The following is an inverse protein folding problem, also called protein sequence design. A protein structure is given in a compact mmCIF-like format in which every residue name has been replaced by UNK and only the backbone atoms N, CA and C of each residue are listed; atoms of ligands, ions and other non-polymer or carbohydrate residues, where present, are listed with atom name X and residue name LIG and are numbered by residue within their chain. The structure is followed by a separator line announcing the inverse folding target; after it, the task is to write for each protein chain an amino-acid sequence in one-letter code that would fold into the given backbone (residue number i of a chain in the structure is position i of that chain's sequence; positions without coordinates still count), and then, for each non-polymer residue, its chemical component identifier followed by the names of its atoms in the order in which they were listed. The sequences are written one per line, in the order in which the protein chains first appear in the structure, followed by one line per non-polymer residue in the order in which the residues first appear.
data_IF_762987595516
#
_entry.id   IF_762987595516
#
_cell.length_a   1.000
_cell.length_b   1.000
_cell.length_c   1.000
_cell.angle_alpha   90.00
_cell.angle_beta   90.00
_cell.angle_gamma   90.00
#
_symmetry.space_group_name_H-M   'P 1'
#
loop_
_entity.id
_entity.type
_entity.pdbx_description
1 polymer ?
#
# COMPACT_ATOMS: atom_id res chain seq x y z
N UNK A 1 -12.22 25.82 4.69
CA UNK A 1 -13.11 24.80 3.88
C UNK A 1 -12.79 25.20 2.93
N UNK A 2 -11.72 23.39 2.79
CA UNK A 2 -11.47 23.23 1.48
C UNK A 2 -12.60 22.02 0.74
N UNK A 3 -12.97 22.70 -0.53
CA UNK A 3 -14.05 21.64 -1.19
C UNK A 3 -13.00 20.83 -1.09
N UNK A 4 -14.50 19.78 -0.69
CA UNK A 4 -14.34 18.47 -0.47
C UNK A 4 -15.44 18.01 -1.74
N UNK A 5 -14.28 17.99 -3.16
CA UNK A 5 -14.36 16.52 -4.02
C UNK A 5 -14.98 15.70 -3.72
N UNK A 6 -16.57 15.48 -4.42
CA UNK A 6 -17.08 14.59 -3.90
C UNK A 6 -16.60 12.73 -4.76
N UNK A 7 -15.36 12.85 -4.35
CA UNK A 7 -14.93 11.40 -5.26
C UNK A 7 -15.73 9.99 -4.05
N UNK A 8 -15.88 8.94 -4.14
CA UNK A 8 -15.89 7.76 -3.53
C UNK A 8 -14.64 7.12 -2.95
N UNK A 9 -13.43 7.82 -3.90
CA UNK A 9 -12.25 7.15 -3.66
C UNK A 9 -11.64 7.34 -2.58
N UNK A 10 -11.26 6.94 -1.33
CA UNK A 10 -9.95 7.33 -0.52
C UNK A 10 -8.84 8.51 -1.05
N UNK A 11 -8.77 9.33 -0.11
CA UNK A 11 -7.66 10.43 -0.49
C UNK A 11 -6.22 9.68 -0.12
N UNK A 12 -5.45 10.72 -0.47
CA UNK A 12 -3.62 9.76 0.28
C UNK A 12 -3.57 9.70 1.51
N UNK A 13 -3.98 10.40 2.50
CA UNK A 13 -4.08 10.24 3.89
C UNK A 13 -4.65 9.25 4.22
N UNK A 14 -6.45 9.32 3.45
CA UNK A 14 -6.96 7.93 4.08
C UNK A 14 -6.59 6.56 3.37
N UNK A 15 -5.51 6.43 2.69
CA UNK A 15 -5.26 5.38 1.99
C UNK A 15 -3.85 4.77 3.06
N UNK A 16 -2.90 5.91 3.28
CA UNK A 16 -1.95 5.74 4.64
C UNK A 16 -2.41 5.24 5.60
N UNK A 17 -3.47 5.42 6.22
CA UNK A 17 -4.18 5.21 7.47
C UNK A 17 -4.78 4.28 7.30
N UNK A 18 -5.44 3.84 6.34
CA UNK A 18 -5.95 2.50 6.15
C UNK A 18 -4.61 1.12 6.43
N UNK A 19 -3.92 1.56 5.59
CA UNK A 19 -2.42 0.62 5.12
C UNK A 19 -1.84 0.71 6.46
N UNK A 20 -1.90 1.56 7.50
CA UNK A 20 -0.88 1.42 8.82
C UNK A 20 -1.65 1.12 9.69
N UNK A 21 -3.22 0.35 9.41
CA UNK A 21 -3.46 -0.22 10.34
C UNK A 21 -3.48 -1.69 10.42
N UNK A 22 -3.37 -2.03 9.02
CA UNK A 22 -3.22 -3.58 8.70
C UNK A 22 -2.47 -4.54 9.53
N UNK A 23 -2.60 -5.77 10.40
CA UNK A 23 -1.52 -6.30 10.72
C UNK A 23 -2.36 -7.81 10.84
N UNK A 24 -1.12 -8.78 10.06
CA UNK A 24 -0.20 -8.10 9.95
C UNK A 24 -0.03 -7.53 8.88
N UNK A 25 1.24 -6.63 8.73
CA UNK A 25 1.60 -5.92 7.80
C UNK A 25 1.98 -6.41 6.38
N UNK A 26 1.56 -6.18 5.29
CA UNK A 26 1.95 -7.21 3.73
C UNK A 26 3.14 -7.08 3.83
N UNK A 27 3.91 -7.95 3.22
CA UNK A 27 4.74 -8.58 2.40
C UNK A 27 5.37 -7.77 0.82
N UNK A 28 4.62 -7.37 0.59
CA UNK A 28 4.74 -6.59 -0.58
C UNK A 28 3.15 -5.62 -1.11
N UNK A 29 3.06 -4.74 -1.27
CA UNK A 29 1.33 -3.92 -1.10
C UNK A 29 2.06 -3.73 -3.07
N UNK A 30 1.47 -4.35 -3.96
CA UNK A 30 0.85 -3.86 -5.80
C UNK A 30 -0.04 -2.82 -5.39
N UNK A 31 0.49 -1.60 -6.43
CA UNK A 31 -0.01 -0.13 -6.71
C UNK A 31 -1.02 -0.70 -7.95
N UNK A 32 -2.30 -0.69 -7.82
CA UNK A 32 -2.87 -0.37 -9.28
C UNK A 32 -3.64 0.36 -9.54
N UNK A 33 -4.70 0.85 -10.84
CA UNK A 33 -5.45 1.85 -10.73
C UNK A 33 -5.38 3.41 -10.01
N UNK A 34 -4.28 3.80 -10.97
CA UNK A 34 -4.38 5.00 -10.48
C UNK A 34 -3.35 6.00 -12.01
N UNK A 35 -3.28 7.11 -12.03
CA UNK A 35 -2.29 7.76 -13.07
C UNK A 35 -0.91 7.19 -12.77
N UNK A 36 -0.15 7.27 -13.98
CA UNK A 36 1.02 6.77 -13.37
C UNK A 36 2.46 7.71 -12.35
N UNK A 37 1.36 8.91 -12.21
CA UNK A 37 2.48 9.94 -11.39
C UNK A 37 1.56 9.91 -9.81
N UNK A 38 0.08 9.55 -9.74
CA UNK A 38 -0.27 9.43 -8.33
C UNK A 38 0.05 7.83 -8.09
N UNK A 39 0.24 6.65 -8.69
CA UNK A 39 0.72 5.66 -8.33
C UNK A 39 2.10 5.80 -7.86
N UNK A 40 3.39 6.05 -8.72
CA UNK A 40 4.50 6.51 -7.84
C UNK A 40 4.70 7.35 -6.78
N UNK A 41 3.78 8.31 -6.47
CA UNK A 41 3.58 9.13 -5.06
C UNK A 41 3.19 7.99 -4.32
N UNK A 42 2.54 7.29 -4.16
CA UNK A 42 1.88 6.49 -3.41
C UNK A 42 2.82 5.41 -3.24
N UNK A 43 4.01 4.97 -3.95
CA UNK A 43 4.84 3.96 -4.22
C UNK A 43 6.11 4.39 -2.74
N UNK A 44 6.32 5.60 -2.86
CA UNK A 44 6.92 6.68 -2.59
C UNK A 44 6.49 6.39 -1.09
N UNK A 45 5.25 6.93 -1.11
CA UNK A 45 4.88 7.16 0.44
C UNK A 45 4.77 5.87 1.31
N UNK A 46 4.89 4.67 0.64
CA UNK A 46 4.51 3.46 1.23
C UNK A 46 6.28 2.87 1.81
N UNK A 47 6.82 4.00 1.19
CA UNK A 47 8.32 3.35 1.58
C UNK A 47 8.67 3.92 2.46
N UNK A 48 8.80 5.22 2.40
CA UNK A 48 8.83 6.53 3.33
C UNK A 48 8.34 6.52 4.62
N UNK A 49 6.74 6.46 4.89
CA UNK A 49 6.24 6.33 6.10
C UNK A 49 6.32 4.72 6.69
N UNK A 50 5.94 3.60 5.81
CA UNK A 50 5.74 2.77 6.57
C UNK A 50 6.93 1.93 6.63
N UNK A 51 7.76 1.82 5.67
CA UNK A 51 8.85 1.21 5.80
C UNK A 51 8.61 -0.11 4.90
N UNK A 52 7.33 -0.07 4.27
CA UNK A 52 6.88 -1.18 3.82
C UNK A 52 7.57 -1.50 2.06
N UNK A 53 7.17 -2.59 1.93
CA UNK A 53 7.92 -3.39 0.01
C UNK A 53 6.95 -2.57 -1.06
N UNK A 54 6.51 -1.74 -1.34
CA UNK A 54 5.60 -1.58 -2.71
C UNK A 54 6.08 -1.69 -4.00
N UNK A 55 5.14 -1.84 -4.93
CA UNK A 55 5.27 -1.83 -6.45
C UNK A 55 4.09 -1.41 -7.18
N UNK A 56 4.28 -0.31 -8.19
CA UNK A 56 3.64 0.00 -8.66
C UNK A 56 3.64 -1.08 -10.13
N UNK A 57 2.23 -2.01 -10.32
CA UNK A 57 2.46 -2.83 -11.16
C UNK A 57 2.23 -2.36 -12.76
N UNK A 58 2.87 -2.79 -13.69
CA UNK A 58 2.06 -2.70 -14.72
C UNK A 58 1.63 -3.83 -15.96
N UNK A 59 0.94 -3.11 -16.98
CA UNK A 59 -0.26 -4.02 -17.50
C UNK A 59 0.87 -5.18 -18.11
N UNK A 60 0.09 -6.40 -17.64
CA UNK A 60 0.53 -7.88 -18.16
C UNK A 60 1.39 -8.01 -17.35
N UNK A 61 1.47 -7.96 -16.66
CA UNK A 61 3.21 -8.22 -15.70
C UNK A 61 2.03 -9.56 -14.70
N UNK A 62 3.53 -10.59 -14.37
CA UNK A 62 2.96 -11.93 -13.40
C UNK A 62 3.64 -11.38 -12.79
N UNK A 63 2.76 -11.72 -11.21
CA UNK A 63 3.95 -11.95 -10.32
C UNK A 63 3.72 -13.51 -9.35
N UNK A 64 4.95 -13.90 -9.29
CA UNK A 64 4.60 -15.13 -8.51
C UNK A 64 4.53 -14.42 -6.86
N UNK A 65 3.52 -15.18 -6.18
CA UNK A 65 2.90 -14.92 -4.55
C UNK A 65 3.20 -15.91 -3.98
N UNK A 66 4.35 -16.25 -3.09
CA UNK A 66 4.27 -17.43 -2.36
C UNK A 66 3.42 -17.23 -1.44
N UNK A 67 2.82 -18.39 -0.28
CA UNK A 67 1.83 -18.13 0.35
C UNK A 67 2.99 -17.72 1.72
N UNK A 68 2.41 -17.01 2.67
CA UNK A 68 2.95 -16.42 3.60
C UNK A 68 3.02 -17.90 4.49
N UNK A 69 4.40 -18.54 4.82
CA UNK A 69 4.55 -19.57 6.06
C UNK A 69 4.34 -18.82 7.30
N UNK A 70 3.41 -18.76 8.20
CA UNK A 70 3.24 -18.26 9.57
C UNK A 70 4.54 -18.70 10.64
N UNK A 71 5.14 -17.43 10.38
CA UNK A 71 6.57 -17.16 11.27
C UNK A 71 5.49 -16.81 12.66
N UNK A 72 5.39 -17.59 13.75
CA UNK A 72 4.60 -17.50 15.61
C UNK A 72 5.81 -15.92 15.62
N UNK A 73 4.60 -14.60 15.61
CA UNK A 73 5.24 -13.79 16.56
C UNK A 73 5.56 -14.09 17.65
N UNK A 74 7.09 -13.77 18.09
CA UNK A 74 7.46 -13.84 19.47
C UNK A 74 7.33 -12.71 20.03
N UNK A 75 6.18 -12.64 21.00
CA UNK A 75 6.51 -11.34 21.64
C UNK A 75 7.21 -10.24 21.77
N UNK A 76 7.14 -8.93 21.15
CA UNK A 76 7.84 -8.08 21.68
C UNK A 76 7.58 -7.70 23.05
N UNK A 77 8.69 -8.11 23.48
CA UNK A 77 8.81 -7.38 25.02
C UNK A 77 8.91 -6.00 25.11
#
# INVERSE_FOLDING_TARGET
MRDAEFSVHADSSDLMDWLGELDPAPETTFIVHGEPDAAAALHERIADELGWTSAVARYGEVVVVEPRTTRRHKDRA
#
